data_IF_476885789154
#
_entry.id   IF_476885789154
#
_cell.length_a   1.000
_cell.length_b   1.000
_cell.length_c   1.000
_cell.angle_alpha   90.00
_cell.angle_beta   90.00
_cell.angle_gamma   90.00
#
_symmetry.space_group_name_H-M   'P 1'
#
loop_
_entity.id
_entity.type
_entity.pdbx_description
1 polymer ?
#
# COMPACT_ATOMS: atom_id res chain seq x y z
N UNK A 1 -2.38 0.02 -10.08
CA UNK A 1 -2.23 1.44 -8.82
C UNK A 1 -1.31 0.67 -8.52
N UNK A 2 -1.84 -0.17 -7.08
CA UNK A 2 -0.78 -1.10 -6.38
C UNK A 2 0.33 -0.85 -6.84
N UNK A 3 0.84 -1.98 -7.80
CA UNK A 3 2.04 -2.25 -8.49
C UNK A 3 2.63 -1.27 -8.96
N UNK A 4 2.16 0.44 -9.45
CA UNK A 4 2.48 1.58 -9.52
C UNK A 4 3.33 2.54 -8.42
N UNK A 5 2.04 2.10 -7.30
CA UNK A 5 2.44 2.81 -5.76
C UNK A 5 3.68 1.86 -5.31
N UNK A 6 3.89 0.82 -5.02
CA UNK A 6 4.54 0.34 -4.86
C UNK A 6 5.97 0.75 -5.80
N UNK A 7 6.35 0.24 -6.51
CA UNK A 7 7.21 0.48 -8.05
C UNK A 7 7.91 1.76 -7.88
N UNK A 8 7.22 2.87 -7.47
CA UNK A 8 7.47 4.60 -6.88
C UNK A 8 8.19 4.25 -5.82
N UNK A 9 7.45 3.82 -4.73
CA UNK A 9 8.22 4.15 -2.89
C UNK A 9 9.48 2.96 -3.32
N UNK A 10 9.76 2.21 -4.15
CA UNK A 10 10.73 1.65 -4.24
C UNK A 10 12.08 2.08 -4.90
N UNK A 11 11.23 2.87 -5.92
CA UNK A 11 12.51 3.98 -6.74
C UNK A 11 12.84 5.31 -5.83
N UNK A 12 11.90 5.93 -4.70
CA UNK A 12 12.06 6.99 -3.74
C UNK A 12 13.18 6.08 -2.73
N UNK A 13 13.39 4.90 -2.65
CA UNK A 13 14.24 4.48 -1.91
C UNK A 13 15.45 3.95 -2.65
N UNK A 14 15.81 4.01 -3.93
CA UNK A 14 16.84 4.07 -4.34
C UNK A 14 16.61 1.98 -4.61
N UNK A 15 16.17 1.14 -4.77
CA UNK A 15 15.67 0.15 -5.17
C UNK A 15 15.07 0.07 -6.72
N UNK A 16 15.66 -0.89 -7.40
CA UNK A 16 15.51 -0.93 -9.23
C UNK A 16 15.08 -2.59 -9.39
N UNK A 17 13.95 -3.00 -9.23
CA UNK A 17 13.24 -4.17 -9.70
C UNK A 17 13.10 -4.45 -11.01
N UNK A 18 13.05 -5.17 -11.72
CA UNK A 18 12.79 -5.72 -13.01
C UNK A 18 11.19 -5.81 -12.80
N UNK A 19 10.54 -5.19 -13.86
CA UNK A 19 8.95 -5.02 -13.70
C UNK A 19 8.55 -4.07 -13.16
N UNK A 20 9.04 -3.25 -11.78
CA UNK A 20 8.61 -2.37 -11.32
C UNK A 20 9.00 -0.36 -11.94
N UNK A 21 10.33 -1.02 -12.36
CA UNK A 21 10.79 0.36 -12.93
C UNK A 21 9.52 1.14 -14.51
N UNK A 22 8.69 0.46 -14.60
CA UNK A 22 7.88 1.58 -15.56
C UNK A 22 7.11 2.82 -15.19
N UNK A 23 6.45 3.76 -15.68
CA UNK A 23 5.99 4.98 -15.13
C UNK A 23 5.06 4.95 -15.99
N UNK A 24 3.50 4.56 -15.82
CA UNK A 24 2.19 5.04 -16.55
C UNK A 24 1.06 5.18 -15.34
N UNK A 25 1.53 6.37 -13.93
CA UNK A 25 0.40 6.42 -13.19
C UNK A 25 -0.66 6.91 -13.72
N UNK A 26 -1.97 6.65 -13.41
CA UNK A 26 -3.20 7.38 -13.49
C UNK A 26 -3.19 8.52 -12.70
N UNK A 27 -4.33 9.48 -12.76
CA UNK A 27 -4.31 10.97 -12.22
C UNK A 27 -4.44 10.30 -10.63
N UNK A 28 -5.27 9.15 -10.58
CA UNK A 28 -5.73 8.78 -8.85
C UNK A 28 -4.19 8.04 -8.55
N UNK A 29 -3.62 7.42 -9.15
CA UNK A 29 -1.89 7.03 -8.53
C UNK A 29 -1.21 8.08 -8.34
N UNK A 30 -1.62 9.29 -8.80
CA UNK A 30 -0.42 10.45 -8.59
C UNK A 30 -0.83 10.88 -7.20
N UNK A 31 -2.61 11.38 -6.90
CA UNK A 31 -2.67 11.92 -5.65
C UNK A 31 -2.22 10.83 -4.66
N UNK A 32 -2.82 9.34 -4.48
CA UNK A 32 -2.61 8.76 -3.81
C UNK A 32 -0.77 8.39 -3.03
N UNK A 33 0.14 8.84 -4.24
CA UNK A 33 1.11 8.76 -3.90
C UNK A 33 1.51 10.24 -3.07
N UNK A 34 0.98 11.63 -3.17
CA UNK A 34 0.99 12.91 -2.57
C UNK A 34 0.74 12.31 -0.81
N UNK A 35 -0.69 12.16 -1.31
CA UNK A 35 -1.22 11.50 0.63
C UNK A 35 -0.73 10.76 1.49
N UNK A 36 -0.22 9.34 0.43
CA UNK A 36 0.44 8.60 1.20
C UNK A 36 1.56 8.97 1.87
N UNK A 37 2.29 9.50 0.98
CA UNK A 37 3.53 10.33 1.05
C UNK A 37 3.83 11.25 2.41
N UNK A 38 2.89 11.98 2.61
CA UNK A 38 2.33 12.67 3.61
C UNK A 38 1.62 11.56 5.05
N UNK A 39 0.82 10.59 4.98
CA UNK A 39 0.65 10.22 6.02
C UNK A 39 1.80 9.34 6.68
N UNK A 40 2.72 8.60 5.57
CA UNK A 40 3.93 7.87 5.67
C UNK A 40 5.19 8.76 6.35
N UNK A 41 4.87 10.20 6.36
CA UNK A 41 5.97 11.13 6.98
C UNK A 41 5.63 11.06 7.93
N UNK A 42 4.18 11.36 8.56
CA UNK A 42 4.15 11.91 9.52
C UNK A 42 3.64 10.97 10.76
N UNK A 43 3.78 9.59 10.17
CA UNK A 43 3.62 8.31 10.82
C UNK A 43 5.26 7.63 11.06
N UNK A 44 6.08 8.21 10.56
CA UNK A 44 7.27 7.07 9.97
C UNK A 44 7.74 6.00 11.11
N UNK A 45 7.81 6.41 12.25
CA UNK A 45 8.10 5.83 13.83
C UNK A 45 7.08 4.51 13.52
N UNK A 46 6.00 4.81 13.54
CA UNK A 46 4.19 3.60 13.34
C UNK A 46 4.94 2.66 12.19
N UNK A 47 5.37 3.12 10.83
CA UNK A 47 5.11 2.35 9.70
C UNK A 47 6.54 1.61 10.20
N UNK A 48 7.30 1.87 10.17
CA UNK A 48 8.90 1.37 10.67
C UNK A 48 8.34 0.11 11.62
N UNK A 49 8.19 0.38 12.50
CA UNK A 49 7.57 -0.35 14.02
C UNK A 49 6.87 -1.86 13.43
N UNK A 50 5.94 -1.32 12.88
CA UNK A 50 4.84 -2.49 12.02
C UNK A 50 5.77 -3.70 10.83
N UNK A 51 6.49 -2.79 10.32
CA UNK A 51 7.54 -3.71 9.77
C UNK A 51 7.98 -4.45 10.24
N UNK A 52 8.80 -4.30 11.57
CA UNK A 52 9.79 -5.12 12.51
C UNK A 52 8.83 -6.05 12.99
N UNK A 53 7.73 -5.80 13.69
CA UNK A 53 6.65 -6.43 14.32
C UNK A 53 6.20 -7.74 13.04
N UNK A 54 6.04 -7.35 11.96
CA UNK A 54 6.15 -8.66 10.87
C UNK A 54 7.26 -9.49 11.09
N UNK A 55 6.95 -10.26 11.70
CA UNK A 55 7.39 -11.94 11.84
C UNK A 55 7.30 -12.49 10.26
N UNK A 56 8.05 -12.28 9.34
CA UNK A 56 7.72 -12.42 7.87
C UNK A 56 8.59 -13.79 7.64
N UNK A 57 7.81 -15.00 7.71
CA UNK A 57 7.94 -16.26 7.08
C UNK A 57 7.51 -16.74 6.07
N UNK A 58 8.14 -17.02 5.44
CA UNK A 58 7.55 -17.50 4.10
C UNK A 58 6.52 -18.54 4.07
N UNK A 59 6.36 -19.42 5.34
CA UNK A 59 4.80 -20.07 5.54
C UNK A 59 3.80 -19.50 6.31
N UNK A 60 3.61 -18.20 6.67
CA UNK A 60 2.94 -17.48 7.43
C UNK A 60 2.08 -16.32 6.57
N UNK A 61 2.98 -15.70 5.79
CA UNK A 61 2.71 -14.09 5.34
C UNK A 61 1.71 -13.70 4.89
N UNK A 62 0.51 -14.50 4.04
CA UNK A 62 -0.71 -13.96 3.26
C UNK A 62 -1.72 -14.03 4.48
N UNK A 63 -2.16 -14.83 5.56
CA UNK A 63 -3.02 -14.74 6.35
C UNK A 63 -2.78 -13.72 7.62
N UNK A 64 -1.13 -13.72 7.77
CA UNK A 64 -1.40 -12.57 8.74
C UNK A 64 -1.18 -11.16 8.11
N UNK A 65 -0.80 -11.01 7.25
CA UNK A 65 -0.99 -9.70 6.38
C UNK A 65 -2.71 -9.18 5.99
N UNK A 66 -3.69 -10.31 6.07
CA UNK A 66 -4.94 -10.34 6.06
C UNK A 66 -5.51 -9.94 7.43
N UNK A 67 -4.69 -10.53 8.65
CA UNK A 67 -5.13 -10.05 9.96
C UNK A 67 -4.85 -8.44 10.16
N UNK A 68 -3.57 -7.85 10.16
CA UNK A 68 -3.94 -6.65 10.00
C UNK A 68 -4.25 -5.92 8.81
N UNK A 69 -5.02 -5.92 7.93
CA UNK A 69 -5.60 -5.52 6.65
C UNK A 69 -7.21 -5.15 7.32
N UNK A 70 -7.65 -6.32 8.21
CA UNK A 70 -8.74 -6.46 9.18
C UNK A 70 -8.74 -5.84 10.02
N UNK A 71 -7.81 -5.57 10.93
CA UNK A 71 -7.25 -4.04 11.94
C UNK A 71 -7.63 -2.91 11.76
N UNK A 72 -6.80 -2.51 10.39
CA UNK A 72 -7.26 -1.16 9.52
C UNK A 72 -8.44 -0.76 9.26
N UNK A 73 -9.19 -1.82 8.82
CA UNK A 73 -10.73 -1.71 8.62
C UNK A 73 -11.92 -2.29 9.47
N UNK A 74 -11.34 -2.30 10.98
CA UNK A 74 -12.53 -2.89 11.77
C UNK A 74 -13.43 -2.13 12.16
N UNK A 75 -13.46 -0.62 12.33
CA UNK A 75 -14.02 0.03 12.61
C UNK A 75 -14.59 0.90 11.31
N UNK A 76 -14.43 0.58 10.19
CA UNK A 76 -15.46 0.52 9.16
C UNK A 76 -14.18 1.10 7.96
N UNK A 77 -14.92 1.59 6.60
CA UNK A 77 -14.03 1.44 5.60
C UNK A 77 -14.37 3.37 5.18
N UNK A 78 -12.89 3.84 5.06
CA UNK A 78 -13.06 4.64 4.55
C UNK A 78 -11.81 5.17 3.67
N UNK A 79 -11.84 6.92 3.01
CA UNK A 79 -10.29 6.64 2.16
C UNK A 79 -9.34 6.81 2.72
N UNK A 80 -8.90 7.88 4.06
CA UNK A 80 -7.95 7.62 4.61
C UNK A 80 -7.32 6.37 5.01
N UNK A 81 -8.10 5.44 5.41
CA UNK A 81 -7.91 3.97 6.05
C UNK A 81 -7.76 2.74 4.63
N UNK A 82 -8.26 3.40 3.25
CA UNK A 82 -7.54 2.55 1.76
C UNK A 82 -6.22 3.28 1.67
N UNK A 83 -5.93 4.46 2.11
CA UNK A 83 -4.37 4.99 1.62
C UNK A 83 -4.02 4.60 2.53
N UNK A 84 -3.86 4.39 4.14
CA UNK A 84 -2.82 3.90 5.32
C UNK A 84 -2.68 2.42 4.65
N UNK A 85 -4.11 1.63 4.12
CA UNK A 85 -3.54 0.42 3.67
C UNK A 85 -2.42 0.29 2.42
N UNK A 86 -2.69 0.77 1.56
CA UNK A 86 -1.64 0.93 0.80
C UNK A 86 -0.48 1.23 0.58
N UNK A 87 -0.63 2.39 2.28
CA UNK A 87 1.00 3.46 2.59
C UNK A 87 1.40 1.65 3.41
N UNK A 88 0.89 1.45 4.21
CA UNK A 88 1.54 -0.15 4.64
C UNK A 88 2.07 -1.07 3.93
N UNK A 89 1.57 -1.43 2.50
CA UNK A 89 1.63 -2.77 2.05
C UNK A 89 2.85 -2.09 1.06
N UNK A 90 2.93 -0.74 0.45
CA UNK A 90 4.20 -0.50 0.13
C UNK A 90 4.97 0.31 1.02
N UNK A 91 5.11 0.59 2.29
CA UNK A 91 6.32 0.31 3.29
C UNK A 91 6.86 -1.11 3.57
N UNK A 92 5.80 -1.74 3.51
CA UNK A 92 6.25 -3.51 3.72
C UNK A 92 6.99 -3.91 2.53
N UNK A 93 6.46 -3.56 1.31
CA UNK A 93 7.33 -3.98 0.27
C UNK A 93 8.84 -3.34 -0.15
N UNK A 94 9.04 -2.12 0.39
CA UNK A 94 10.63 -1.77 0.76
C UNK A 94 10.81 -2.40 1.66
N UNK A 95 10.47 -2.74 2.82
CA UNK A 95 11.38 -3.64 4.06
C UNK A 95 11.89 -4.60 3.22
N UNK A 96 10.94 -5.41 2.99
CA UNK A 96 11.40 -6.94 2.05
C UNK A 96 12.57 -6.60 0.95
N UNK A 97 12.21 -5.76 0.10
CA UNK A 97 13.52 -5.50 -0.78
C UNK A 97 14.63 -4.57 -0.37
N UNK A 98 15.05 -4.21 0.07
CA UNK A 98 16.10 -3.62 1.40
C UNK A 98 17.09 -4.99 1.72
N UNK A 99 16.07 -6.64 1.85
CA UNK A 99 16.43 -7.67 2.86
C UNK A 99 16.67 -8.50 1.83
N UNK A 100 18.06 -9.14 1.45
CA UNK A 100 18.30 -10.27 0.17
C UNK A 100 17.38 -11.39 0.41
N UNK A 101 17.10 -11.83 1.74
CA UNK A 101 16.11 -12.87 1.55
C UNK A 101 14.90 -13.00 1.63
N UNK A 102 14.28 -11.46 1.59
CA UNK A 102 13.01 -11.45 1.93
C UNK A 102 12.40 -10.83 0.21
N UNK A 103 13.37 -10.11 -0.79
CA UNK A 103 13.23 -9.65 -1.84
C UNK A 103 11.91 -10.61 -2.48
N UNK A 104 12.00 -11.89 -2.77
CA UNK A 104 11.23 -12.23 -3.41
C UNK A 104 9.57 -11.82 -3.01
N UNK A 105 8.90 -11.46 -1.50
CA UNK A 105 8.00 -11.20 -1.11
C UNK A 105 7.57 -9.94 -1.77
N UNK A 106 8.38 -9.09 -2.78
CA UNK A 106 7.43 -7.76 -3.35
C UNK A 106 6.57 -8.33 -4.00
N UNK A 107 6.95 -8.64 -4.89
CA UNK A 107 5.81 -9.71 -6.01
C UNK A 107 4.74 -10.56 -5.21
N UNK A 108 4.82 -11.00 -4.40
CA UNK A 108 3.53 -11.61 -3.02
C UNK A 108 3.20 -9.73 -2.47
N UNK A 109 3.50 -9.47 -1.97
CA UNK A 109 3.04 -8.30 -1.28
C UNK A 109 2.18 -7.31 -2.53
N UNK A 110 2.49 -7.08 -3.45
CA UNK A 110 1.39 -6.57 -4.89
C UNK A 110 0.57 -7.56 -5.09
N UNK A 111 0.51 -8.72 -5.00
CA UNK A 111 -0.89 -9.75 -5.06
C UNK A 111 -1.44 -9.64 -3.93
N UNK A 112 -1.30 -9.43 -2.28
CA UNK A 112 -1.93 -9.53 -1.49
C UNK A 112 -2.83 -8.58 -1.40
N UNK A 113 -2.13 -7.10 -1.70
CA UNK A 113 -2.46 -5.95 -1.24
C UNK A 113 -3.65 -6.15 -2.60
N UNK A 114 -3.88 -6.31 -3.89
CA UNK A 114 -4.55 -6.12 -4.89
C UNK A 114 -5.34 -7.17 -4.90
N UNK A 115 -5.23 -8.28 -4.37
CA UNK A 115 -6.49 -9.36 -3.81
C UNK A 115 -7.49 -8.97 -2.63
N UNK A 116 -6.24 -8.33 -1.36
CA UNK A 116 -7.54 -7.65 -0.42
C UNK A 116 -7.79 -6.38 -0.65
N UNK A 117 -7.84 -5.36 -1.78
CA UNK A 117 -8.53 -4.68 -2.47
C UNK A 117 -9.44 -5.20 -3.39
N UNK A 118 -9.11 -6.07 -4.14
CA UNK A 118 -10.88 -6.65 -4.78
C UNK A 118 -11.80 -7.62 -3.88
N UNK A 119 -11.08 -8.19 -3.75
CA UNK A 119 -11.82 -8.72 -2.53
C UNK A 119 -12.97 -8.26 -1.64
N UNK A 120 -12.63 -7.31 -0.61
CA UNK A 120 -12.89 -6.90 0.70
C UNK A 120 -13.26 -5.01 0.19
N UNK A 121 -12.88 -4.37 -0.48
CA UNK A 121 -12.48 -2.79 -0.51
C UNK A 121 -13.42 -2.60 -2.33
N UNK A 122 -13.21 -3.13 -3.19
CA UNK A 122 -14.00 -2.79 -4.83
C UNK A 122 -15.71 -2.67 -4.66
N UNK A 123 -16.21 -3.67 -3.95
CA UNK A 123 -17.54 -2.97 -3.86
C UNK A 123 -17.94 -1.55 -3.21
N UNK A 124 -17.12 -1.64 -2.18
CA UNK A 124 -17.54 0.00 -1.36
C UNK A 124 -16.65 1.67 -2.03
N UNK A 125 -15.20 1.09 -2.30
CA UNK A 125 -14.90 1.86 -3.42
C UNK A 125 -15.85 2.58 -4.51
N UNK A 126 -16.73 1.63 -5.36
CA UNK A 126 -17.56 1.94 -6.11
C UNK A 126 -18.86 2.76 -5.82
N UNK A 127 -19.32 2.28 -4.84
CA UNK A 127 -20.24 2.38 -3.99
C UNK A 127 -20.19 4.29 -3.66
N UNK A 128 -18.86 4.61 -3.28
CA UNK A 128 -18.19 5.93 -2.65
C UNK A 128 -17.49 6.74 -3.71
N UNK A 129 -18.33 6.59 -4.66
CA UNK A 129 -17.96 7.40 -6.16
C UNK A 129 -16.81 7.18 -6.91
N UNK A 130 -15.75 5.63 -6.86
CA UNK A 130 -14.51 5.12 -7.02
C UNK A 130 -13.37 6.32 -6.90
N UNK A 131 -12.38 5.75 -7.46
CA UNK A 131 -10.82 6.72 -7.86
C UNK A 131 -11.66 8.30 -7.85
N UNK A 132 -12.22 8.87 -8.44
CA UNK A 132 -12.44 9.95 -9.16
C UNK A 132 -12.83 11.13 -7.86
N UNK A 133 -14.00 9.94 -7.12
CA UNK A 133 -13.82 10.92 -5.55
C UNK A 133 -12.90 11.19 -4.58
N UNK A 134 -12.10 9.65 -4.50
CA UNK A 134 -10.73 10.22 -3.65
C UNK A 134 -10.21 11.31 -4.27
N UNK A 135 -10.10 11.46 -5.38
CA UNK A 135 -8.96 12.65 -5.51
C UNK A 135 -9.78 13.78 -5.43
N UNK A 136 -11.28 14.09 -5.16
CA UNK A 136 -12.03 15.32 -4.91
C UNK A 136 -11.87 15.37 -2.82
N UNK A 137 -11.94 14.44 -2.61
CA UNK A 137 -11.96 14.48 -0.86
C UNK A 137 -10.57 14.86 -0.66
N UNK A 138 -9.68 14.69 -1.11
CA UNK A 138 -8.10 14.86 -0.79
C UNK A 138 -7.80 16.63 -1.37
N UNK A 139 -8.21 16.90 -2.26
CA UNK A 139 -8.09 18.20 -3.28
C UNK A 139 -8.77 19.32 -2.43
N UNK A 140 -9.69 18.88 -1.97
CA UNK A 140 -10.75 19.65 -0.80
C UNK A 140 -9.93 19.83 0.33
N UNK A 141 -9.01 19.49 0.88
CA UNK A 141 -8.31 19.15 2.50
C UNK A 141 -6.48 20.30 2.37
N UNK A 142 -6.85 20.81 0.89
CA UNK A 142 -5.88 21.69 0.58
C UNK A 142 -5.83 23.24 0.43
#
# INVERSE_FOLDING_TARGET
MVKDFIGYKLRQNNIFLEGFNMESPTKASKHLRIVADELIADNSELFHSMCDQLHLTPISTYPTFVGIANEIFQSGKNWGRVVAFLAFGATLAVYCAQREELHELVNDIVEWVSRYMDQNLSCWIRENGGWVRFQQVFLALK
#
